data_IF_841922748807
#
_entry.id   IF_841922748807
#
_cell.length_a   1.000
_cell.length_b   1.000
_cell.length_c   1.000
_cell.angle_alpha   90.00
_cell.angle_beta   90.00
_cell.angle_gamma   90.00
#
_symmetry.space_group_name_H-M   'P 1'
#
loop_
_entity.id
_entity.type
_entity.pdbx_description
1 polymer ?
#
# COMPACT_ATOMS: atom_id res chain seq x y z
N UNK A 1 -15.50 -14.95 3.14
CA UNK A 1 -15.60 -14.48 4.01
C UNK A 1 -15.68 -12.40 3.18
N UNK A 2 -16.16 -11.40 3.80
CA UNK A 2 -16.01 -10.14 3.10
C UNK A 2 -15.11 -9.32 3.37
N UNK A 3 -15.16 -8.44 2.80
CA UNK A 3 -14.03 -7.14 2.92
C UNK A 3 -14.59 -6.40 4.31
N UNK A 4 -13.89 -6.10 5.52
CA UNK A 4 -14.36 -4.96 6.38
C UNK A 4 -14.32 -3.94 6.25
N UNK A 5 -13.42 -3.43 5.11
CA UNK A 5 -13.50 -2.36 4.35
C UNK A 5 -13.23 -2.12 2.94
N UNK A 6 -14.06 -1.45 2.33
CA UNK A 6 -13.42 -1.32 0.86
C UNK A 6 -13.74 0.49 0.43
N UNK A 7 -12.63 0.83 0.38
CA UNK A 7 -12.21 2.30 -0.20
C UNK A 7 -11.82 2.58 -2.10
N UNK A 8 -12.54 2.92 -2.43
CA UNK A 8 -12.58 3.64 -3.61
C UNK A 8 -11.91 5.11 -3.99
N UNK A 9 -11.17 5.65 -4.90
CA UNK A 9 -10.15 6.35 -5.03
C UNK A 9 -9.52 6.57 -6.46
N UNK A 10 -9.46 7.88 -6.96
CA UNK A 10 -8.69 8.36 -8.29
C UNK A 10 -7.43 8.71 -7.74
N UNK A 11 -6.08 7.99 -8.29
CA UNK A 11 -4.85 8.26 -7.96
C UNK A 11 -4.15 9.09 -8.94
N UNK A 12 -3.66 10.28 -8.94
CA UNK A 12 -2.87 10.44 -10.23
C UNK A 12 -1.75 10.49 -10.13
N UNK A 13 -1.09 9.97 -11.54
CA UNK A 13 0.08 9.29 -11.50
C UNK A 13 1.10 10.37 -11.82
N UNK A 14 2.26 10.75 -10.94
CA UNK A 14 3.00 11.23 -11.21
C UNK A 14 4.34 10.23 -10.93
N UNK A 15 5.54 10.25 -12.11
CA UNK A 15 7.19 9.82 -11.83
C UNK A 15 6.34 8.21 -12.38
N UNK A 16 5.22 7.45 -12.85
CA UNK A 16 4.87 6.50 -13.19
C UNK A 16 4.46 5.67 -12.56
N UNK A 17 4.44 6.21 -10.89
CA UNK A 17 3.93 5.46 -9.76
C UNK A 17 3.04 6.14 -8.45
N UNK A 18 2.68 5.15 -7.69
CA UNK A 18 1.97 6.02 -6.04
C UNK A 18 1.95 4.99 -5.11
N UNK A 19 2.30 5.92 -3.84
CA UNK A 19 2.68 4.65 -2.91
C UNK A 19 1.34 4.27 -2.11
N UNK A 20 1.65 3.29 -1.00
CA UNK A 20 1.02 2.47 0.21
C UNK A 20 1.74 2.88 1.44
N UNK A 21 1.48 3.66 2.40
CA UNK A 21 2.67 3.78 3.42
C UNK A 21 1.83 4.10 4.82
N UNK A 22 1.88 3.88 6.40
CA UNK A 22 1.88 4.29 7.22
C UNK A 22 1.93 5.90 7.32
N UNK A 23 1.25 6.49 8.24
CA UNK A 23 1.15 8.58 7.94
C UNK A 23 2.23 8.55 9.21
N UNK A 24 2.86 7.96 9.72
CA UNK A 24 4.13 7.75 10.64
C UNK A 24 5.44 7.68 9.78
N UNK A 25 5.80 6.65 8.30
CA UNK A 25 6.41 6.40 7.69
C UNK A 25 7.20 7.72 6.85
N UNK A 26 7.80 8.77 6.80
CA UNK A 26 7.77 9.93 5.73
C UNK A 26 9.11 8.80 5.33
N UNK A 27 10.27 8.28 6.01
CA UNK A 27 11.65 7.84 5.76
C UNK A 27 11.61 7.01 4.33
N UNK A 28 11.63 7.74 3.38
CA UNK A 28 11.89 7.60 1.71
C UNK A 28 13.31 6.63 2.24
N UNK A 29 12.37 5.00 1.94
CA UNK A 29 13.94 4.42 1.15
C UNK A 29 13.68 3.80 0.18
N UNK A 30 13.60 5.09 -0.87
CA UNK A 30 13.18 5.14 -2.17
C UNK A 30 14.38 3.94 -3.30
N UNK A 31 15.08 3.51 -2.21
CA UNK A 31 16.42 2.44 -3.03
C UNK A 31 15.82 1.27 -3.12
N UNK A 32 15.49 0.79 -1.90
CA UNK A 32 14.95 -0.82 -1.66
C UNK A 32 13.91 -1.10 -2.73
N UNK A 33 12.53 -0.53 -2.71
CA UNK A 33 11.41 -0.40 -3.01
C UNK A 33 11.50 0.09 -4.62
N UNK A 34 12.43 0.51 -4.84
CA UNK A 34 12.65 0.85 -6.39
C UNK A 34 13.63 -0.37 -7.27
N UNK A 35 14.44 -1.17 -6.19
CA UNK A 35 15.63 -1.93 -6.84
C UNK A 35 14.92 -3.38 -6.87
N UNK A 36 13.84 -3.62 -5.97
CA UNK A 36 12.84 -4.94 -5.84
C UNK A 36 11.48 -4.54 -7.12
N UNK A 37 11.84 -3.45 -7.60
CA UNK A 37 10.35 -3.06 -8.44
C UNK A 37 11.03 -3.08 -9.99
N UNK A 38 12.19 -3.58 -10.82
CA UNK A 38 12.22 -3.59 -12.02
C UNK A 38 11.57 -5.02 -12.39
N UNK A 39 10.80 -4.63 -13.38
CA UNK A 39 9.77 -5.81 -14.04
C UNK A 39 8.81 -6.39 -13.23
N UNK A 40 7.96 -5.58 -12.37
CA UNK A 40 6.92 -5.98 -11.61
C UNK A 40 5.77 -5.25 -11.35
N UNK A 41 4.75 -5.28 -10.32
CA UNK A 41 3.34 -4.76 -10.40
C UNK A 41 3.85 -3.40 -9.03
N UNK A 42 4.56 -3.88 -8.05
CA UNK A 42 4.86 -2.99 -6.86
C UNK A 42 5.84 -3.46 -6.39
N UNK A 43 6.92 -2.63 -5.70
CA UNK A 43 7.98 -3.05 -4.80
C UNK A 43 7.80 -2.39 -3.56
N UNK A 44 8.08 -3.10 -2.35
CA UNK A 44 8.05 -2.57 -1.21
C UNK A 44 9.39 -2.50 -0.21
N UNK A 45 9.32 -1.52 0.98
CA UNK A 45 10.38 -1.82 1.59
C UNK A 45 9.36 -2.58 2.59
N UNK A 46 10.02 -2.38 4.04
CA UNK A 46 9.44 -2.59 5.25
C UNK A 46 7.99 -1.63 5.72
N UNK A 47 7.87 -0.37 5.48
CA UNK A 47 7.09 0.44 5.80
C UNK A 47 6.36 1.55 4.16
N UNK A 48 6.62 0.86 3.01
CA UNK A 48 6.25 1.59 1.62
C UNK A 48 6.22 0.41 0.54
N UNK A 49 5.21 0.57 0.44
CA UNK A 49 4.69 -0.42 -1.45
C UNK A 49 4.72 0.66 -2.29
N UNK A 50 5.48 0.57 -3.14
CA UNK A 50 5.45 1.86 -4.17
C UNK A 50 4.56 0.76 -5.50
N UNK A 51 3.41 1.47 -6.04
CA UNK A 51 3.13 0.47 -7.21
C UNK A 51 2.92 1.54 -8.32
N UNK A 52 3.56 1.11 -9.32
CA UNK A 52 3.80 1.09 -11.09
C UNK A 52 2.57 1.02 -11.83
N UNK A 53 2.63 2.06 -12.26
CA UNK A 53 1.66 2.41 -13.50
C UNK A 53 2.14 2.65 -15.01
N UNK A 54 2.91 1.85 -16.05
CA UNK A 54 3.58 1.61 -16.46
C UNK A 54 3.56 3.09 -18.11
N UNK A 55 2.00 3.07 -17.99
CA UNK A 55 1.75 4.26 -18.95
C UNK A 55 1.75 5.45 -18.92
N UNK A 56 2.08 5.85 -17.55
CA UNK A 56 2.45 6.85 -17.00
C UNK A 56 0.72 7.82 -17.54
N UNK A 57 -0.29 7.18 -17.28
CA UNK A 57 -1.49 7.45 -17.11
C UNK A 57 -2.13 8.94 -16.37
N UNK A 58 -2.47 9.97 -16.83
CA UNK A 58 -2.51 10.86 -15.70
C UNK A 58 -3.59 10.79 -14.58
N UNK A 59 -4.26 9.87 -14.30
CA UNK A 59 -5.23 9.33 -14.30
C UNK A 59 -5.82 7.36 -13.98
N UNK A 60 -5.85 6.89 -12.58
CA UNK A 60 -6.06 5.60 -12.35
C UNK A 60 -6.80 5.17 -11.76
N UNK A 61 -7.61 4.04 -11.80
CA UNK A 61 -9.05 4.08 -10.65
C UNK A 61 -8.16 2.81 -9.68
N UNK A 62 -8.32 3.12 -8.49
CA UNK A 62 -8.13 2.70 -7.02
C UNK A 62 -8.83 1.64 -6.53
N UNK A 63 -9.17 0.22 -6.05
CA UNK A 63 -9.71 -0.01 -5.05
C UNK A 63 -8.96 -0.95 -4.19
N UNK A 64 -8.82 -0.52 -2.81
CA UNK A 64 -8.33 -1.20 -1.85
C UNK A 64 -9.57 -1.42 -0.55
N UNK A 65 -8.94 -2.84 -0.63
CA UNK A 65 -10.51 -3.52 0.52
C UNK A 65 -9.50 -4.20 1.42
N UNK A 66 -10.15 -4.14 3.21
CA UNK A 66 -9.28 -4.29 4.00
C UNK A 66 -10.29 -5.73 4.66
N UNK A 67 -9.37 -6.89 5.01
CA UNK A 67 -10.10 -7.83 5.41
C UNK A 67 -9.70 -8.17 6.64
N UNK A 68 -10.74 -9.07 7.25
CA UNK A 68 -9.88 -9.68 8.73
C UNK A 68 -8.80 -10.75 9.03
N UNK A 69 -8.37 -11.20 7.51
CA UNK A 69 -7.43 -12.45 7.41
C UNK A 69 -7.29 -12.49 5.83
N UNK A 70 -6.08 -13.50 5.23
CA UNK A 70 -6.11 -12.99 3.88
C UNK A 70 -7.43 -13.64 2.97
N UNK A 71 -7.14 -13.16 1.90
CA UNK A 71 -8.41 -13.89 0.69
C UNK A 71 -8.30 -14.06 -0.07
N UNK A 72 -9.40 -15.23 -0.13
CA UNK A 72 -8.77 -16.13 -1.27
C UNK A 72 -8.73 -14.76 -2.67
N UNK A 73 -7.40 -15.75 -3.70
CA UNK A 73 -6.92 -14.92 -4.63
C UNK A 73 -8.22 -14.88 -5.64
N UNK A 74 -8.33 -13.27 -6.23
CA UNK A 74 -8.97 -13.00 -6.86
C UNK A 74 -8.82 -13.61 -8.07
N UNK A 75 -9.98 -14.25 -8.97
CA UNK A 75 -10.04 -15.18 -10.03
C UNK A 75 -10.28 -14.26 -10.93
N UNK A 76 -10.05 -12.73 -11.19
CA UNK A 76 -10.48 -11.62 -11.78
C UNK A 76 -9.49 -11.97 -12.82
N UNK A 77 -9.45 -11.44 -14.06
CA UNK A 77 -8.67 -11.17 -15.24
C UNK A 77 -7.34 -10.01 -15.17
N UNK A 78 -6.62 -10.41 -13.93
CA UNK A 78 -5.15 -9.33 -13.93
C UNK A 78 -4.09 -9.37 -14.91
N UNK A 79 -3.37 -8.34 -15.03
CA UNK A 79 -2.15 -8.53 -15.92
C UNK A 79 -0.99 -8.62 -15.60
N UNK A 80 -1.78 -8.51 -13.93
CA UNK A 80 0.15 -8.96 -12.99
C UNK A 80 -0.82 -8.51 -11.64
N UNK A 81 -0.20 -9.65 -11.00
CA UNK A 81 -0.10 -9.70 -9.24
C UNK A 81 0.78 -9.63 -8.47
N UNK A 82 0.88 -8.89 -7.32
CA UNK A 82 2.20 -9.27 -6.37
C UNK A 82 1.71 -9.15 -5.16
N UNK A 83 2.63 -9.97 -4.08
CA UNK A 83 1.87 -10.16 -3.33
C UNK A 83 2.90 -9.38 -2.21
N UNK A 84 2.93 -8.80 -0.77
CA UNK A 84 4.27 -7.77 -0.07
C UNK A 84 3.57 -8.09 1.14
N UNK A 85 4.30 -7.17 1.81
CA UNK A 85 4.02 -6.95 3.19
C UNK A 85 4.15 -5.35 3.41
N UNK A 86 3.21 -5.33 4.54
CA UNK A 86 3.74 -3.57 4.64
C UNK A 86 3.23 -3.69 6.64
N UNK A 87 4.23 -2.95 6.99
CA UNK A 87 4.24 -2.66 8.69
C UNK A 87 3.74 -1.09 8.60
N UNK A 88 2.73 -1.29 9.13
CA UNK A 88 1.32 -0.15 10.11
C UNK A 88 2.03 0.29 11.03
N UNK A 89 2.59 1.09 12.11
CA UNK A 89 2.78 1.24 13.06
C UNK A 89 1.85 2.03 13.73
N UNK A 90 0.74 2.91 12.76
CA UNK A 90 0.25 4.27 13.82
C UNK A 90 -1.68 3.13 13.18
N UNK A 91 -1.35 1.91 12.33
CA UNK A 91 -3.14 2.00 11.65
C UNK A 91 -3.87 2.58 10.66
N UNK A 92 -2.91 3.71 10.10
CA UNK A 92 -3.22 4.91 9.40
C UNK A 92 -2.69 4.75 8.02
N UNK A 93 -3.29 4.03 7.07
CA UNK A 93 -2.75 3.91 6.25
C UNK A 93 -2.71 4.85 4.82
N UNK A 94 -1.94 5.84 4.47
CA UNK A 94 -2.13 6.92 3.28
C UNK A 94 -1.97 5.91 1.67
N UNK A 95 -2.77 6.79 1.26
CA UNK A 95 -2.27 6.57 -0.48
C UNK A 95 -1.85 7.72 -1.13
N UNK A 96 -0.27 7.79 -1.24
CA UNK A 96 0.29 8.93 -1.56
C UNK A 96 0.35 8.96 -3.12
N UNK A 97 0.20 10.23 -3.55
CA UNK A 97 0.49 10.51 -4.95
C UNK A 97 2.00 11.57 -4.99
N UNK A 98 2.94 11.59 -5.54
CA UNK A 98 3.94 11.95 -5.28
C UNK A 98 3.62 13.12 -6.08
N UNK A 99 4.60 14.46 -4.80
CA UNK A 99 3.81 16.15 -5.58
C UNK A 99 2.32 16.42 -5.22
N UNK A 100 1.74 15.52 -4.86
CA UNK A 100 0.24 15.67 -5.03
C UNK A 100 -0.58 15.41 -3.55
N UNK A 101 0.72 14.91 -2.85
CA UNK A 101 0.01 14.64 -1.37
C UNK A 101 -0.89 13.11 -1.55
N UNK A 102 -1.79 13.01 0.01
CA UNK A 102 -2.80 12.09 -0.22
C UNK A 102 -3.75 12.13 -1.19
N UNK A 103 -4.39 11.21 -1.62
CA UNK A 103 -5.47 10.70 -2.68
C UNK A 103 -6.15 10.24 -1.42
N UNK A 104 -5.60 9.53 -0.29
CA UNK A 104 -6.95 8.93 0.24
C UNK A 104 -6.25 8.75 2.08
N UNK A 105 -6.66 8.54 3.13
CA UNK A 105 -6.02 8.42 4.28
C UNK A 105 -7.06 7.18 4.98
N UNK A 106 -6.70 6.11 5.61
CA UNK A 106 -7.27 5.20 5.65
C UNK A 106 -7.39 5.18 7.32
N UNK A 107 -8.25 4.85 7.80
CA UNK A 107 -7.96 4.13 9.45
C UNK A 107 -8.25 2.60 8.93
N UNK A 108 -7.59 1.84 9.54
CA UNK A 108 -7.17 0.47 9.29
C UNK A 108 -7.97 -0.62 10.52
N UNK A 109 -9.40 -0.81 10.29
CA UNK A 109 -10.13 -1.93 11.11
C UNK A 109 -9.47 -2.11 12.43
N UNK A 110 -8.09 -3.31 12.33
CA UNK A 110 -7.57 -4.13 13.04
C UNK A 110 -6.49 -2.94 14.18
N UNK A 111 -6.25 -2.07 13.30
CA UNK A 111 -5.08 -0.87 14.05
C UNK A 111 -3.98 -1.03 13.93
N UNK A 112 -2.79 -0.87 14.47
CA UNK A 112 -1.41 -1.16 14.36
C UNK A 112 -0.99 -2.45 14.20
N UNK A 113 0.02 -2.57 13.01
CA UNK A 113 0.55 -4.42 12.61
C UNK A 113 0.57 -4.14 11.56
N UNK A 114 1.16 -5.34 10.94
CA UNK A 114 1.72 -5.74 10.04
C UNK A 114 0.85 -6.36 9.23
N UNK A 115 0.62 -5.75 7.98
CA UNK A 115 -0.55 -6.45 6.98
C UNK A 115 0.24 -7.07 5.81
N UNK A 116 -0.55 -8.35 5.49
CA UNK A 116 0.17 -8.68 4.15
C UNK A 116 -0.70 -7.82 2.78
N UNK A 117 0.30 -7.53 1.96
CA UNK A 117 -0.39 -6.86 0.92
C UNK A 117 -0.79 -7.53 -0.54
N UNK A 118 -1.93 -7.62 -1.64
CA UNK A 118 -1.59 -7.93 -2.46
C UNK A 118 -2.49 -6.61 -3.71
N UNK A 119 -1.23 -6.52 -4.41
CA UNK A 119 -1.53 -5.71 -5.49
C UNK A 119 -1.97 -6.29 -6.98
N UNK A 120 -2.69 -5.76 -7.57
CA UNK A 120 -3.40 -6.20 -8.56
C UNK A 120 -3.39 -5.42 -9.69
N UNK A 121 -2.98 -5.39 -11.27
CA UNK A 121 -2.80 -4.41 -12.30
C UNK A 121 -3.87 -4.93 -12.88
N UNK A 122 -4.78 -4.01 -13.94
CA UNK A 122 -5.32 -4.33 -15.20
C UNK A 122 -5.44 -3.73 -15.85
N UNK A 123 -5.57 -3.77 -17.72
CA UNK A 123 -5.65 -2.54 -18.52
C UNK A 123 -4.10 -1.72 -18.45
N UNK A 124 -4.23 -1.30 -19.26
CA UNK A 124 -3.23 -0.32 -20.03
C UNK A 124 -3.16 1.17 -20.68
N UNK A 125 -2.40 1.89 -20.37
CA UNK A 125 -2.80 2.95 -20.53
C UNK A 125 -3.78 4.22 -20.14
N UNK A 126 -5.11 4.98 -20.80
CA UNK A 126 -5.63 5.57 -19.62
C UNK A 126 -6.80 4.63 -19.08
N UNK A 127 -6.89 3.76 -19.27
CA UNK A 127 -8.02 2.53 -18.69
C UNK A 127 -7.61 1.92 -17.35
N UNK A 128 -6.21 1.95 -16.81
CA UNK A 128 -5.33 1.41 -16.05
C UNK A 128 -6.21 1.50 -14.81
N UNK A 129 -6.42 0.46 -14.01
CA UNK A 129 -6.98 -0.11 -12.50
C UNK A 129 -6.28 -0.87 -11.77
N UNK A 130 -6.03 -0.50 -10.05
CA UNK A 130 -5.39 -1.63 -9.92
C UNK A 130 -6.30 -1.75 -8.21
N UNK A 131 -6.33 -3.03 -7.90
CA UNK A 131 -6.83 -3.75 -6.61
C UNK A 131 -6.19 -3.69 -5.75
N UNK A 132 -5.95 -3.04 -4.27
CA UNK A 132 -4.93 -3.63 -3.18
C UNK A 132 -5.67 -4.46 -2.22
N UNK A 133 -5.64 -5.61 -2.29
CA UNK A 133 -6.07 -6.34 -1.05
C UNK A 133 -5.07 -6.47 0.16
N UNK A 134 -5.64 -6.31 1.21
CA UNK A 134 -4.63 -5.46 3.01
C UNK A 134 -5.51 -6.64 3.51
N UNK A 135 -4.57 -7.59 4.30
CA UNK A 135 -5.46 -8.32 5.50
C UNK A 135 -4.00 -8.37 6.73
N UNK A 136 -4.75 -8.06 7.89
CA UNK A 136 -3.71 -7.87 8.64
C UNK A 136 -3.57 -9.52 9.16
N UNK A 137 -1.72 -9.49 9.51
CA UNK A 137 -1.36 -10.63 10.46
C UNK A 137 -0.95 -10.92 11.11
N UNK A 138 -0.31 -10.13 12.14
CA UNK A 138 0.47 -10.10 13.44
C UNK A 138 0.71 -8.54 14.05
N UNK A 139 0.59 -8.49 14.91
CA UNK A 139 0.97 -7.15 15.66
C UNK A 139 2.31 -6.76 15.18
N UNK A 140 2.95 -5.31 15.35
CA UNK A 140 3.91 -4.97 14.99
C UNK A 140 5.07 -6.36 16.01
N UNK A 141 6.22 -5.95 15.31
CA UNK A 141 7.64 -6.49 16.26
C UNK A 141 7.80 -5.47 17.08
N UNK A 142 8.49 -5.67 18.44
CA UNK A 142 8.62 -5.13 19.45
C UNK A 142 10.22 -3.93 19.02
N UNK A 143 10.28 -4.29 18.16
CA UNK A 143 11.67 -2.87 17.55
C UNK A 143 11.04 -1.74 16.98
N UNK A 144 9.95 -1.94 16.12
CA UNK A 144 8.95 -1.35 15.35
C UNK A 144 7.78 -0.27 16.24
N UNK A 145 7.46 -1.09 17.28
CA UNK A 145 6.86 0.07 18.34
C UNK A 145 7.79 0.66 18.52
N UNK A 146 7.53 2.57 17.97
CA UNK A 146 8.10 3.72 18.16
C UNK A 146 8.02 3.65 20.11
N UNK A 147 7.33 3.08 20.90
CA UNK A 147 7.17 4.04 22.39
C UNK A 147 8.62 3.77 22.75
N UNK A 148 9.46 3.57 22.51
CA UNK A 148 10.81 4.05 23.11
C UNK A 148 11.41 5.73 22.79
N UNK A 149 10.81 6.14 21.88
CA UNK A 149 11.02 7.73 21.86
C UNK A 149 10.35 8.81 22.89
N UNK A 150 9.72 8.05 23.94
CA UNK A 150 8.97 8.96 24.81
C UNK A 150 9.32 8.58 25.96
N UNK A 151 10.20 7.98 26.03
CA UNK A 151 11.10 7.62 27.28
C UNK A 151 11.84 8.45 28.04
N UNK A 152 12.41 9.49 27.55
CA UNK A 152 13.20 10.37 27.93
C UNK A 152 13.03 11.66 27.89
N UNK A 153 12.17 12.15 28.99
CA UNK A 153 12.94 13.62 29.45
C UNK A 153 12.45 13.53 31.08
N UNK A 154 13.59 13.53 31.35
CA UNK A 154 13.72 14.00 32.93
C UNK A 154 12.76 15.59 33.18
#
# INVERSE_FOLDING_TARGET
MGPLAVHRTAVSILYGHFLLRDVWCDAGDDGESYRDWQDQVAGASTYQITVRAPSDPLRVSLELRVWGGEPEPDRGSWDGCRQLQLHCPTGELLVEQITAGAAAEITLPQGAGVYGVRVHRSGHDDAQAFLVDLWWQTPLPPDDDDEDFYSEFP
#
